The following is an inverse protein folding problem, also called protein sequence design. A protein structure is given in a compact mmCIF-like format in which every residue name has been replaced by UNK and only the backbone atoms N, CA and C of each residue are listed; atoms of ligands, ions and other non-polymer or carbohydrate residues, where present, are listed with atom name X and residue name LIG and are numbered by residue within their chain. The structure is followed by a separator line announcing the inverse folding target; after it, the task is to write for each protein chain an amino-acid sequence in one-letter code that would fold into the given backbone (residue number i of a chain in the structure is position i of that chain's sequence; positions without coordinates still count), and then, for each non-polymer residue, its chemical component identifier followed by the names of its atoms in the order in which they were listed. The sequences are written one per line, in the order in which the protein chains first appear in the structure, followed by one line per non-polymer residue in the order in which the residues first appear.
data_IF_502262874930
#
_entry.id   IF_502262874930
#
_cell.length_a   1.000
_cell.length_b   1.000
_cell.length_c   1.000
_cell.angle_alpha   90.00
_cell.angle_beta   90.00
_cell.angle_gamma   90.00
#
_symmetry.space_group_name_H-M   'P 1'
#
loop_
_entity.id
_entity.type
_entity.pdbx_description
1 polymer ?
#
# COMPACT_ATOMS: atom_id res chain seq x y z
N UNK A 1 -15.64 35.38 10.69
CA UNK A 1 -15.66 34.17 10.65
C UNK A 1 -14.73 33.59 11.09
N UNK A 2 -13.65 32.26 11.72
CA UNK A 2 -12.43 31.81 11.33
C UNK A 2 -13.26 30.18 11.47
N UNK A 3 -11.91 29.22 11.09
CA UNK A 3 -12.58 28.00 11.51
C UNK A 3 -11.71 27.37 12.81
N UNK A 4 -12.61 26.93 13.77
CA UNK A 4 -12.22 26.50 14.98
C UNK A 4 -11.44 25.42 15.48
N UNK A 5 -10.86 24.92 13.92
CA UNK A 5 -10.27 23.57 13.82
C UNK A 5 -9.08 23.51 12.72
N UNK A 6 -8.37 23.38 12.47
CA UNK A 6 -6.90 23.48 11.34
C UNK A 6 -7.89 23.08 10.02
N UNK A 7 -8.05 23.89 8.86
CA UNK A 7 -8.29 23.47 7.88
C UNK A 7 -7.21 22.90 6.57
N UNK A 8 -7.34 21.94 6.12
CA UNK A 8 -6.13 22.52 5.07
C UNK A 8 -6.83 21.92 3.74
N UNK A 9 -6.36 22.49 2.45
CA UNK A 9 -6.75 23.00 1.51
C UNK A 9 -6.00 22.68 0.75
N UNK A 10 -6.07 21.49 -0.56
CA UNK A 10 -4.86 20.93 -1.41
C UNK A 10 -5.53 21.30 -3.08
N UNK A 11 -5.22 22.19 -4.03
CA UNK A 11 -5.35 22.04 -5.08
C UNK A 11 -4.91 20.90 -5.83
N UNK A 12 -5.97 20.33 -7.07
CA UNK A 12 -5.49 19.06 -7.44
C UNK A 12 -4.46 19.75 -8.65
N UNK A 13 -3.93 20.29 -8.89
CA UNK A 13 -3.38 20.72 -9.96
C UNK A 13 -2.77 22.70 -9.76
N UNK A 14 -1.52 23.22 -10.56
CA UNK A 14 -1.06 24.23 -10.89
C UNK A 14 -2.71 25.21 -11.15
N UNK A 15 -2.99 24.41 -12.71
CA UNK A 15 -3.72 25.49 -13.03
C UNK A 15 -5.30 25.28 -12.16
N UNK A 16 -5.90 24.54 -11.55
CA UNK A 16 -6.76 24.60 -10.51
C UNK A 16 -6.39 25.39 -9.13
N UNK A 17 -5.43 25.84 -8.92
CA UNK A 17 -4.72 26.94 -8.01
C UNK A 17 -5.17 28.20 -8.41
N UNK A 18 -4.28 28.46 -9.59
CA UNK A 18 -4.21 29.22 -10.10
C UNK A 18 -5.54 30.09 -10.86
N UNK A 19 -6.36 29.40 -10.93
CA UNK A 19 -8.02 29.51 -11.69
C UNK A 19 -8.52 30.09 -9.77
N UNK A 20 -8.64 29.02 -9.19
CA UNK A 20 -9.16 29.75 -8.20
C UNK A 20 -8.49 30.85 -6.88
N UNK A 21 -7.54 30.93 -7.47
CA UNK A 21 -6.80 32.04 -7.31
C UNK A 21 -7.33 33.50 -7.38
N UNK A 22 -7.38 33.49 -8.99
CA UNK A 22 -7.66 34.20 -9.88
C UNK A 22 -9.28 35.05 -9.41
N UNK A 23 -10.20 33.61 -9.01
CA UNK A 23 -11.35 33.64 -9.25
C UNK A 23 -11.86 34.14 -7.44
N UNK A 24 -11.29 33.90 -6.83
CA UNK A 24 -11.17 34.49 -6.01
C UNK A 24 -11.51 33.59 -4.49
N UNK A 25 -11.99 32.44 -4.68
CA UNK A 25 -12.47 31.28 -3.52
C UNK A 25 -11.23 31.05 -2.61
N UNK A 26 -9.50 30.96 -3.19
CA UNK A 26 -8.39 30.76 -2.88
C UNK A 26 -8.75 32.08 -1.11
N UNK A 27 -8.72 33.12 -1.76
CA UNK A 27 -9.06 34.34 -0.60
C UNK A 27 -10.11 34.34 0.32
N UNK A 28 -11.06 33.94 -0.38
CA UNK A 28 -12.36 33.15 0.71
C UNK A 28 -11.89 31.90 2.05
N UNK A 29 -11.36 31.41 1.08
CA UNK A 29 -10.88 29.80 2.18
C UNK A 29 -9.84 30.37 3.29
N UNK A 30 -8.47 31.24 2.91
CA UNK A 30 -7.69 31.86 3.44
C UNK A 30 -8.19 32.94 4.56
N UNK A 31 -8.98 33.62 4.30
CA UNK A 31 -9.70 34.82 4.69
C UNK A 31 -10.66 33.55 6.08
N UNK A 32 -11.14 32.43 6.13
CA UNK A 32 -11.88 31.86 7.33
C UNK A 32 -10.23 31.10 7.89
N UNK A 33 -8.89 31.16 7.53
CA UNK A 33 -7.76 30.31 8.38
C UNK A 33 -7.88 29.26 7.72
N UNK A 34 -7.79 28.96 6.54
CA UNK A 34 -7.56 27.72 5.44
C UNK A 34 -5.89 27.83 5.47
N UNK A 35 -4.99 26.59 5.49
CA UNK A 35 -3.74 26.85 5.03
C UNK A 35 -4.23 26.01 3.76
N UNK A 36 -3.51 26.63 2.79
CA UNK A 36 -3.32 26.07 1.36
C UNK A 36 -2.33 25.02 1.58
N UNK A 37 -2.22 24.02 1.12
CA UNK A 37 -0.94 23.59 0.92
C UNK A 37 -0.66 23.06 -0.66
N UNK A 38 0.92 22.90 -0.88
CA UNK A 38 1.33 22.66 -2.25
C UNK A 38 0.48 21.71 -3.07
N UNK A 39 0.41 21.89 -4.37
CA UNK A 39 -0.76 20.56 -4.89
C UNK A 39 -0.08 19.17 -5.99
N UNK A 40 -0.19 18.92 -4.45
CA UNK A 40 0.47 17.47 -4.23
C UNK A 40 -0.46 16.76 -3.41
N UNK A 41 0.02 15.24 -3.65
CA UNK A 41 -1.09 14.12 -2.87
C UNK A 41 -1.29 14.53 -1.67
N UNK A 42 0.08 14.99 -0.55
CA UNK A 42 0.30 15.57 0.94
C UNK A 42 -0.37 14.21 1.92
N UNK A 43 -1.32 14.90 2.70
CA UNK A 43 -1.58 14.30 3.64
C UNK A 43 -2.69 13.04 3.04
N UNK A 44 -3.11 12.57 1.91
CA UNK A 44 -3.79 11.90 1.76
C UNK A 44 -2.70 10.33 1.43
N UNK A 45 -1.71 10.33 1.56
CA UNK A 45 -0.99 9.32 1.10
C UNK A 45 0.41 9.17 2.34
N UNK A 46 -0.08 10.08 3.71
CA UNK A 46 1.08 10.33 4.78
C UNK A 46 1.70 10.67 4.38
N UNK A 47 2.16 11.87 3.43
CA UNK A 47 2.92 12.95 3.50
C UNK A 47 2.83 14.15 4.30
N UNK A 48 2.35 13.67 5.93
CA UNK A 48 2.29 15.12 6.61
C UNK A 48 2.95 14.77 7.79
N UNK A 49 3.27 15.88 8.36
CA UNK A 49 4.09 15.95 9.86
C UNK A 49 2.91 16.56 10.49
N UNK A 50 2.73 15.93 11.93
CA UNK A 50 2.00 16.37 12.61
C UNK A 50 2.53 16.27 14.64
N UNK A 51 3.84 17.28 14.16
CA UNK A 51 4.43 17.25 15.50
C UNK A 51 3.26 17.69 17.08
N UNK A 52 2.25 18.09 16.55
CA UNK A 52 1.26 18.31 17.68
C UNK A 52 0.48 17.53 18.60
N UNK A 53 0.73 16.13 17.87
CA UNK A 53 0.07 15.30 18.50
C UNK A 53 0.94 14.33 19.27
N UNK A 54 0.68 13.88 20.17
CA UNK A 54 1.36 12.77 21.17
C UNK A 54 0.93 11.56 20.70
N UNK A 55 2.09 10.85 20.75
CA UNK A 55 2.03 9.14 20.44
C UNK A 55 1.11 8.76 21.20
N UNK A 56 -0.09 7.49 20.42
CA UNK A 56 -1.19 7.08 21.30
C UNK A 56 -2.24 7.83 21.37
N UNK A 57 -2.41 9.09 21.33
CA UNK A 57 -3.67 10.09 21.65
C UNK A 57 -4.69 9.53 20.49
N UNK A 58 -5.86 9.60 20.51
CA UNK A 58 -6.76 9.53 19.75
C UNK A 58 -7.44 10.66 19.21
N UNK A 59 -7.56 10.98 17.80
CA UNK A 59 -7.61 12.08 17.62
C UNK A 59 -8.96 11.77 16.25
N UNK A 60 -9.47 12.55 15.51
CA UNK A 60 -10.09 12.71 14.54
C UNK A 60 -10.01 13.59 13.42
N UNK A 61 -9.93 12.89 12.41
CA UNK A 61 -9.72 13.79 10.79
C UNK A 61 -11.33 13.50 10.03
N UNK A 62 -11.47 14.63 9.13
CA UNK A 62 -12.26 14.72 8.60
C UNK A 62 -11.71 14.94 7.23
N UNK A 63 -11.71 14.16 5.81
CA UNK A 63 -11.27 14.74 4.71
C UNK A 63 -12.42 13.82 3.12
N UNK A 64 -11.65 14.92 2.51
CA UNK A 64 -12.84 14.74 1.11
C UNK A 64 -11.48 13.76 -0.05
N UNK A 65 -10.84 13.12 1.07
CA UNK A 65 -10.28 11.98 0.07
C UNK A 65 -10.92 10.33 -0.05
N UNK A 66 -10.35 9.41 -0.48
CA UNK A 66 -10.91 8.20 -1.01
C UNK A 66 -10.42 7.12 -0.04
N UNK A 67 -9.76 7.58 0.58
CA UNK A 67 -9.43 6.40 2.03
C UNK A 67 -9.06 6.92 3.39
N UNK A 68 -9.15 5.75 4.09
CA UNK A 68 -9.43 5.78 5.42
C UNK A 68 -8.75 4.90 6.25
N UNK A 69 -8.02 4.02 5.79
CA UNK A 69 -7.00 2.89 6.68
C UNK A 69 -6.20 3.13 7.48
N UNK A 70 -6.66 2.57 8.81
CA UNK A 70 -5.61 3.09 9.67
C UNK A 70 -4.03 3.29 9.83
N UNK A 71 -4.04 4.42 10.28
CA UNK A 71 -2.09 5.25 10.17
C UNK A 71 -2.19 5.77 8.54
N UNK A 72 -3.22 5.65 7.24
CA UNK A 72 -2.80 5.89 6.20
C UNK A 72 -2.53 7.40 6.02
N UNK A 73 -3.10 8.31 6.95
CA UNK A 73 -3.18 9.99 6.63
C UNK A 73 -1.81 10.38 7.55
N UNK A 74 -1.26 9.96 7.99
CA UNK A 74 -0.22 10.99 9.49
C UNK A 74 0.20 9.67 10.13
N UNK A 75 0.51 8.45 10.13
CA UNK A 75 1.29 7.35 10.11
C UNK A 75 0.47 6.77 11.24
N UNK A 76 -0.22 7.76 12.16
CA UNK A 76 -0.63 6.88 13.15
C UNK A 76 -2.10 6.05 13.39
N UNK A 77 -2.41 4.99 14.49
CA UNK A 77 -3.30 4.00 14.34
C UNK A 77 -4.42 4.28 14.90
N UNK A 78 -4.07 5.40 15.68
CA UNK A 78 -5.35 6.17 17.00
C UNK A 78 -6.38 6.92 15.99
N UNK A 79 -5.44 7.28 15.33
CA UNK A 79 -6.39 8.63 14.26
C UNK A 79 -7.75 8.15 13.43
N UNK A 80 -8.86 8.48 14.03
CA UNK A 80 -10.15 7.74 13.66
C UNK A 80 -10.68 8.59 11.93
N UNK A 81 -10.27 8.45 11.14
CA UNK A 81 -10.57 9.45 9.78
C UNK A 81 -11.79 9.00 8.86
N UNK A 82 -12.83 9.69 8.67
CA UNK A 82 -13.93 10.00 8.13
C UNK A 82 -13.99 10.43 7.07
N UNK A 83 -14.98 10.71 5.80
CA UNK A 83 -14.68 11.19 4.27
C UNK A 83 -16.13 11.55 4.45
N UNK A 84 -15.91 13.01 3.56
CA UNK A 84 -17.13 13.45 3.26
C UNK A 84 -16.62 14.31 2.16
N UNK A 85 -18.07 15.01 1.94
CA UNK A 85 -17.98 16.01 0.56
C UNK A 85 -17.06 17.32 0.75
N UNK A 86 -15.97 17.81 0.43
CA UNK A 86 -15.56 18.97 0.38
C UNK A 86 -16.12 20.48 1.32
N UNK A 87 -17.63 20.62 0.78
CA UNK A 87 -18.14 21.35 1.85
C UNK A 87 -18.79 20.59 3.01
N UNK A 88 -18.82 19.55 3.33
CA UNK A 88 -19.36 18.94 4.89
C UNK A 88 -17.63 19.43 5.51
N UNK A 89 -16.76 19.02 4.56
CA UNK A 89 -15.30 19.24 5.44
C UNK A 89 -14.91 20.85 5.98
N UNK A 90 -15.20 21.59 5.18
CA UNK A 90 -15.32 22.97 5.31
C UNK A 90 -16.86 23.59 6.78
N UNK A 91 -17.41 23.11 6.51
CA UNK A 91 -18.59 23.07 7.44
C UNK A 91 -18.18 22.39 9.06
N UNK A 92 -17.99 21.25 8.86
CA UNK A 92 -17.03 20.69 10.08
C UNK A 92 -16.23 21.41 10.87
N UNK A 93 -15.34 21.86 10.08
CA UNK A 93 -14.06 23.03 10.35
C UNK A 93 -14.49 24.06 11.09
N UNK A 94 -15.61 24.98 10.71
CA UNK A 94 -16.01 26.11 11.22
C UNK A 94 -17.15 26.11 12.49
N UNK A 95 -17.52 24.48 12.36
CA UNK A 95 -18.10 24.16 13.76
C UNK A 95 -17.48 23.42 15.07
N UNK A 96 -16.44 22.69 14.54
CA UNK A 96 -14.99 22.17 15.59
C UNK A 96 -15.47 21.26 16.13
N UNK A 97 -16.48 19.89 15.18
CA UNK A 97 -17.04 19.00 16.28
C UNK A 97 -17.45 18.29 15.26
N UNK A 98 -17.32 16.91 15.26
CA UNK A 98 -18.05 15.84 14.34
C UNK A 98 -19.26 16.21 14.74
N UNK A 99 -20.67 16.57 16.02
CA UNK A 99 -21.71 16.34 16.42
C UNK A 99 -22.24 17.80 15.55
N UNK A 100 -21.67 18.32 14.86
CA UNK A 100 -22.53 19.64 14.31
C UNK A 100 -22.75 19.77 13.26
N UNK A 101 -24.09 19.79 12.56
CA UNK A 101 -25.06 19.62 11.97
C UNK A 101 -25.38 20.74 11.21
N UNK A 102 -24.50 21.09 10.17
CA UNK A 102 -24.35 22.38 9.08
C UNK A 102 -26.09 22.73 8.87
N UNK A 103 -27.01 21.96 8.70
CA UNK A 103 -28.45 21.86 8.08
C UNK A 103 -29.46 22.69 9.38
N UNK A 104 -28.94 22.22 10.75
CA UNK A 104 -29.65 22.93 12.02
C UNK A 104 -29.58 23.72 12.68
N UNK A 105 -28.04 23.31 12.75
CA UNK A 105 -26.74 24.24 14.25
C UNK A 105 -27.06 25.61 13.67
N UNK A 106 -26.60 26.42 14.84
CA UNK A 106 -25.84 27.48 14.86
C UNK A 106 -24.49 27.93 15.02
N UNK A 107 -23.75 28.88 13.98
CA UNK A 107 -22.62 29.28 14.60
C UNK A 107 -23.11 30.83 15.23
N UNK A 108 -21.52 30.79 15.52
CA UNK A 108 -21.20 32.60 16.56
C UNK A 108 -20.34 33.41 15.59
N UNK A 109 -20.53 34.57 15.39
CA UNK A 109 -19.91 35.70 14.73
C UNK A 109 -19.07 36.43 15.51
N UNK A 110 -17.98 36.88 15.39
CA UNK A 110 -16.89 37.29 16.64
C UNK A 110 -17.73 38.54 17.58
N UNK A 111 -18.49 39.23 17.22
CA UNK A 111 -19.36 39.99 17.57
C UNK A 111 -20.57 39.40 18.44
N UNK A 112 -20.64 37.91 18.51
CA UNK A 112 -21.79 37.20 19.11
C UNK A 112 -22.49 36.63 18.80
N UNK A 113 -23.26 37.60 17.23
CA UNK A 113 -24.67 37.07 16.57
C UNK A 113 -24.64 35.54 16.08
N UNK A 114 -26.07 35.13 16.34
CA UNK A 114 -25.70 33.91 15.61
C UNK A 114 -26.51 33.63 14.43
N UNK A 115 -25.98 32.50 13.74
CA UNK A 115 -26.72 32.37 12.22
C UNK A 115 -26.80 30.84 11.84
N UNK A 116 -27.40 30.56 10.83
CA UNK A 116 -27.13 29.13 9.99
C UNK A 116 -26.37 28.81 8.86
N UNK A 117 -25.72 27.94 8.44
CA UNK A 117 -25.17 28.00 7.13
C UNK A 117 -26.45 27.57 6.32
N UNK A 118 -26.39 28.36 5.48
CA UNK A 118 -27.07 28.00 4.49
C UNK A 118 -26.14 27.00 2.92
N UNK A 119 -27.16 25.91 2.47
CA UNK A 119 -26.49 24.95 1.42
C UNK A 119 -25.56 25.81 0.97
N UNK A 120 -24.42 25.41 -0.06
CA UNK A 120 -23.78 26.02 -0.85
C UNK A 120 -24.55 26.03 -2.38
N UNK A 121 -25.06 27.32 -2.99
CA UNK A 121 -25.37 27.52 -4.43
C UNK A 121 -24.46 25.74 -5.19
N UNK A 122 -25.03 25.74 -5.86
CA UNK A 122 -24.90 25.25 -7.37
C UNK A 122 -23.58 25.59 -8.02
N UNK A 123 -22.20 25.26 -7.70
CA UNK A 123 -21.25 26.08 -8.10
C UNK A 123 -21.48 25.36 -10.09
N UNK A 124 -20.69 26.43 -11.10
CA UNK A 124 -20.47 26.26 -12.02
C UNK A 124 -19.73 24.81 -12.54
N UNK A 125 -20.13 24.27 -13.59
CA UNK A 125 -18.64 22.97 -13.72
C UNK A 125 -17.79 24.01 -13.87
N UNK A 126 -17.60 24.80 -15.23
CA UNK A 126 -16.59 25.38 -15.94
C UNK A 126 -16.37 26.78 -15.02
N UNK A 127 -15.14 27.58 -14.65
CA UNK A 127 -15.38 28.90 -14.43
C UNK A 127 -15.56 29.82 -15.81
N UNK A 128 -16.40 30.68 -15.31
CA UNK A 128 -17.39 31.43 -16.62
C UNK A 128 -16.03 32.29 -17.39
N UNK A 129 -14.72 32.83 -17.05
CA UNK A 129 -14.19 32.94 -17.23
C UNK A 129 -12.55 31.90 -17.97
N UNK A 130 -12.65 30.43 -17.91
CA UNK A 130 -12.11 29.14 -18.39
C UNK A 130 -11.43 29.61 -17.42
N UNK A 131 -10.28 27.94 -17.76
CA UNK A 131 -9.26 27.90 -16.72
C UNK A 131 -8.05 28.59 -17.02
N UNK A 132 -6.89 29.20 -16.45
CA UNK A 132 -6.08 30.11 -15.85
C UNK A 132 -5.02 28.77 -16.65
N UNK A 133 -4.08 29.69 -17.99
CA UNK A 133 -2.87 29.28 -18.46
C UNK A 133 -2.36 29.12 -17.73
N UNK A 134 -1.40 27.87 -17.38
CA UNK A 134 -0.13 27.45 -16.84
C UNK A 134 1.22 27.32 -17.65
N UNK A 135 2.00 28.13 -17.39
CA UNK A 135 2.97 28.05 -18.70
C UNK A 135 4.53 27.36 -17.97
N UNK A 136 5.12 26.61 -18.29
CA UNK A 136 6.10 25.63 -17.66
C UNK A 136 5.71 24.63 -16.54
N UNK A 137 5.09 24.48 -16.76
CA UNK A 137 4.47 23.22 -15.80
C UNK A 137 5.04 21.78 -16.11
N UNK A 138 5.12 22.05 -17.49
CA UNK A 138 5.87 20.77 -17.90
C UNK A 138 7.33 20.78 -19.06
N UNK A 139 8.26 19.45 -18.28
CA UNK A 139 9.66 19.96 -18.95
C UNK A 139 9.23 19.06 -20.50
N UNK A 140 9.50 19.04 -21.81
CA UNK A 140 9.64 18.42 -22.78
C UNK A 140 10.93 17.09 -22.69
N UNK A 141 10.48 16.35 -23.44
CA UNK A 141 11.36 15.33 -23.73
C UNK A 141 12.36 16.30 -24.33
N UNK A 142 14.13 15.62 -24.39
CA UNK A 142 15.22 16.12 -25.67
C UNK A 142 14.74 15.67 -26.90
N UNK A 143 14.91 16.66 -27.53
CA UNK A 143 14.83 16.49 -29.35
C UNK A 143 15.90 15.52 -29.45
N UNK A 144 16.75 15.01 -28.34
CA UNK A 144 17.64 14.05 -28.77
C UNK A 144 18.02 13.29 -27.45
N UNK A 145 16.63 12.21 -27.36
CA UNK A 145 16.62 11.40 -25.71
C UNK A 145 17.88 10.43 -25.87
N UNK A 146 18.69 10.30 -27.14
CA UNK A 146 19.85 9.07 -26.96
C UNK A 146 20.83 9.45 -26.81
N UNK A 147 21.20 10.68 -26.53
CA UNK A 147 22.23 11.32 -25.70
C UNK A 147 22.22 11.10 -24.38
N UNK A 148 21.33 11.03 -23.78
CA UNK A 148 21.01 11.74 -22.04
C UNK A 148 21.79 10.34 -21.34
N UNK A 149 22.78 10.76 -21.00
CA UNK A 149 23.35 9.48 -19.75
C UNK A 149 22.26 9.62 -18.50
N UNK A 150 22.01 8.43 -18.20
CA UNK A 150 20.69 8.25 -16.71
C UNK A 150 21.77 7.07 -15.67
N UNK A 151 23.07 8.29 -15.17
CA UNK A 151 23.70 7.87 -13.96
C UNK A 151 23.13 7.51 -12.20
N UNK A 152 23.19 6.38 -12.13
CA UNK A 152 22.60 6.07 -10.76
C UNK A 152 24.10 5.54 -9.38
N UNK A 153 24.31 6.30 -8.73
CA UNK A 153 25.22 6.55 -7.96
C UNK A 153 24.63 5.20 -7.02
N UNK A 154 25.90 4.39 -6.91
CA UNK A 154 25.82 2.89 -6.45
C UNK A 154 25.78 3.27 -4.66
N UNK A 155 26.39 4.29 -4.08
CA UNK A 155 26.49 4.51 -2.72
C UNK A 155 24.91 5.59 -2.26
N UNK A 156 24.13 5.69 -3.26
CA UNK A 156 23.27 6.46 -2.73
C UNK A 156 21.75 5.95 -2.13
N UNK A 157 21.04 6.63 -1.28
CA UNK A 157 20.05 5.72 -0.88
C UNK A 157 19.11 6.25 -0.97
N UNK A 158 18.53 6.80 -2.16
CA UNK A 158 17.54 6.84 -2.89
C UNK A 158 17.10 6.02 -4.25
N UNK A 159 18.15 5.68 -4.84
CA UNK A 159 18.01 4.80 -6.18
C UNK A 159 18.98 4.21 -5.80
N UNK A 160 18.40 2.41 -6.34
CA UNK A 160 19.00 1.49 -6.51
C UNK A 160 19.02 0.70 -8.01
N UNK A 161 19.92 0.27 -8.89
CA UNK A 161 19.68 -0.77 -10.16
C UNK A 161 18.83 -1.88 -9.76
N UNK A 162 17.94 -2.02 -10.30
CA UNK A 162 17.16 -3.81 -9.91
C UNK A 162 18.44 -4.94 -10.31
N UNK A 163 18.51 -5.51 -9.64
CA UNK A 163 19.25 -7.23 -10.23
C UNK A 163 17.99 -8.07 -10.44
N UNK A 164 18.43 -8.73 -11.25
CA UNK A 164 17.42 -10.13 -11.78
C UNK A 164 17.28 -10.86 -10.79
N UNK A 165 15.72 -11.01 -10.76
CA UNK A 165 15.91 -12.43 -9.44
C UNK A 165 16.14 -14.15 -9.83
N UNK A 166 16.52 -14.48 -8.67
CA UNK A 166 16.84 -16.07 -9.32
C UNK A 166 15.82 -16.70 -10.21
N UNK A 167 16.38 -17.34 -11.05
CA UNK A 167 15.31 -18.24 -11.90
C UNK A 167 15.17 -19.89 -10.80
N UNK A 168 13.65 -19.91 -11.02
CA UNK A 168 13.44 -21.04 -10.44
C UNK A 168 13.93 -22.80 -10.66
N UNK A 169 14.56 -23.21 -9.73
CA UNK A 169 15.44 -24.47 -10.14
C UNK A 169 14.68 -25.50 -10.32
N UNK A 170 13.32 -25.37 -10.79
CA UNK A 170 13.05 -26.40 -11.25
C UNK A 170 12.28 -27.93 -10.13
N UNK A 171 12.55 -27.12 -8.47
CA UNK A 171 12.38 -28.35 -7.53
C UNK A 171 10.90 -27.49 -6.88
N UNK A 172 10.17 -28.84 -6.26
CA UNK A 172 9.46 -28.22 -5.14
C UNK A 172 9.88 -27.30 -4.26
N UNK A 173 9.01 -26.67 -3.33
CA UNK A 173 9.14 -26.14 -2.47
C UNK A 173 8.57 -27.27 -1.06
N UNK A 174 9.69 -26.96 -0.20
CA UNK A 174 9.48 -28.49 0.72
C UNK A 174 9.46 -27.96 2.42
N UNK A 175 9.05 -28.01 2.82
CA UNK A 175 8.54 -27.59 4.40
C UNK A 175 9.12 -26.38 4.76
N UNK A 176 8.83 -25.48 3.83
CA UNK A 176 8.97 -24.07 3.88
C UNK A 176 8.15 -23.23 5.38
N UNK A 177 8.95 -22.78 6.47
CA UNK A 177 8.49 -21.60 7.08
C UNK A 177 7.45 -20.56 6.73
N UNK A 178 6.68 -20.51 7.90
CA UNK A 178 5.50 -19.46 7.58
C UNK A 178 5.92 -18.31 8.13
N UNK A 179 6.22 -17.20 7.66
CA UNK A 179 6.75 -16.06 7.88
C UNK A 179 5.28 -15.11 8.68
N UNK A 180 4.24 -15.06 7.97
CA UNK A 180 3.21 -14.53 8.27
C UNK A 180 1.95 -15.02 8.18
N UNK A 181 1.20 -15.70 9.02
CA UNK A 181 -0.65 -15.48 8.54
C UNK A 181 -1.19 -14.44 9.12
N UNK A 182 -1.93 -13.81 8.53
CA UNK A 182 -2.14 -12.63 8.19
C UNK A 182 -4.06 -12.26 8.70
N UNK A 183 -4.18 -12.06 9.70
CA UNK A 183 -5.98 -11.58 10.37
C UNK A 183 -6.56 -10.62 9.37
N UNK A 184 -7.50 -11.18 8.87
CA UNK A 184 -8.75 -10.30 8.18
C UNK A 184 -8.18 -9.43 7.19
N UNK A 185 -8.14 -8.17 7.11
CA UNK A 185 -8.08 -7.00 6.29
C UNK A 185 -6.83 -6.50 6.15
N UNK A 186 -5.86 -7.72 5.25
CA UNK A 186 -4.66 -7.02 4.81
C UNK A 186 -4.19 -6.23 3.55
N UNK A 187 -3.84 -4.87 3.62
CA UNK A 187 -4.14 -3.91 2.41
C UNK A 187 -2.90 -3.60 1.75
N UNK A 188 -2.82 -3.64 0.76
CA UNK A 188 -0.89 -2.64 0.72
C UNK A 188 0.03 -2.09 1.00
N UNK A 189 -0.67 -1.26 1.98
CA UNK A 189 -0.67 -0.17 3.30
C UNK A 189 0.11 -0.90 4.43
N UNK A 190 -0.66 -2.01 4.38
CA UNK A 190 0.08 -3.13 5.43
C UNK A 190 1.35 -4.30 5.44
N UNK A 191 1.20 -4.31 3.99
CA UNK A 191 2.19 -4.91 3.08
C UNK A 191 3.61 -4.38 3.44
N UNK A 192 3.00 -3.29 2.45
CA UNK A 192 4.23 -2.23 2.61
C UNK A 192 3.70 -0.75 2.82
N UNK A 193 4.11 -0.26 3.60
CA UNK A 193 3.95 0.92 3.85
C UNK A 193 4.24 2.37 3.54
N UNK A 194 3.24 3.25 3.42
CA UNK A 194 3.44 4.47 2.36
C UNK A 194 4.59 6.32 3.26
N UNK A 195 3.99 6.84 3.81
CA UNK A 195 4.59 7.56 4.07
C UNK A 195 6.12 7.83 4.66
N UNK A 196 6.92 8.11 5.28
CA UNK A 196 8.56 8.43 4.94
C UNK A 196 8.87 7.40 4.52
N UNK A 197 8.24 5.81 4.35
CA UNK A 197 9.00 4.80 3.06
C UNK A 197 9.22 5.38 1.57
N UNK A 198 8.23 6.43 1.26
CA UNK A 198 8.19 6.57 -0.25
C UNK A 198 9.94 7.44 -0.70
N UNK A 199 10.54 7.56 0.55
CA UNK A 199 11.65 8.18 0.39
C UNK A 199 12.78 7.18 -0.56
N UNK A 200 12.80 5.80 -0.44
CA UNK A 200 13.58 4.28 -0.14
C UNK A 200 12.48 3.76 -1.69
N UNK A 201 11.73 4.49 -2.23
CA UNK A 201 10.53 3.54 -3.34
C UNK A 201 11.36 3.73 -4.59
N UNK A 202 12.95 4.44 -4.82
CA UNK A 202 13.62 3.69 -5.82
C UNK A 202 14.42 2.59 -5.21
N UNK A 203 15.13 2.19 -4.31
CA UNK A 203 15.63 1.18 -3.39
C UNK A 203 14.81 0.35 -3.03
N UNK A 204 15.00 -0.91 -3.43
CA UNK A 204 14.47 -1.67 -3.53
C UNK A 204 14.76 -2.67 -2.14
N UNK A 205 16.30 -2.55 -2.13
CA UNK A 205 16.49 -3.26 -0.15
C UNK A 205 16.43 -2.37 1.27
N UNK A 206 16.53 -1.04 0.71
CA UNK A 206 15.71 0.01 2.15
C UNK A 206 14.46 -0.32 2.24
N UNK A 207 13.80 -0.09 1.15
CA UNK A 207 12.07 -0.28 1.18
C UNK A 207 11.25 -1.19 1.74
N UNK A 208 12.54 -2.65 1.54
CA UNK A 208 12.33 -3.71 2.08
C UNK A 208 12.48 -4.12 3.45
N UNK A 209 12.84 -3.03 4.21
CA UNK A 209 12.40 -2.82 5.92
C UNK A 209 11.61 -2.84 6.01
N UNK A 210 10.51 -2.55 5.58
CA UNK A 210 9.08 -2.18 6.01
C UNK A 210 8.07 -3.28 5.48
N UNK A 211 8.37 -4.57 5.26
CA UNK A 211 7.48 -5.60 4.93
C UNK A 211 6.75 -5.70 6.09
N UNK A 212 5.30 -5.96 6.05
CA UNK A 212 4.44 -6.56 7.07
C UNK A 212 4.09 -5.64 7.93
N UNK A 213 4.91 -4.52 8.11
CA UNK A 213 4.73 -3.51 9.65
C UNK A 213 3.21 -3.23 9.94
N UNK A 214 2.56 -2.96 9.23
CA UNK A 214 1.08 -2.98 9.30
C UNK A 214 0.08 -4.23 9.92
N UNK A 215 0.73 -5.43 8.77
CA UNK A 215 -0.08 -6.36 9.19
C UNK A 215 -0.34 -7.38 10.31
N UNK A 216 -1.71 -7.95 11.10
CA UNK A 216 -1.73 -8.42 12.22
C UNK A 216 -1.69 -9.90 11.88
N UNK A 217 -1.16 -10.24 13.08
CA UNK A 217 -0.59 -11.67 12.94
C UNK A 217 -2.08 -12.71 13.68
N UNK A 218 -2.46 -13.55 13.28
CA UNK A 218 -3.62 -14.20 13.19
C UNK A 218 -3.46 -15.01 14.43
N UNK A 219 -1.78 -15.01 15.35
CA UNK A 219 -1.85 -16.13 16.21
C UNK A 219 -1.47 -15.66 17.28
N UNK A 220 -1.01 -14.01 17.03
CA UNK A 220 -0.68 -13.36 18.51
C UNK A 220 -1.82 -12.02 18.81
N UNK A 221 -2.59 -11.64 17.71
CA UNK A 221 -2.95 -10.19 17.18
C UNK A 221 -1.85 -8.76 17.19
N UNK A 222 -0.96 -9.23 17.27
CA UNK A 222 0.10 -8.16 17.69
C UNK A 222 -0.42 -7.74 16.10
N UNK A 223 0.25 -6.48 15.86
CA UNK A 223 0.87 -5.53 14.14
C UNK A 223 2.24 -5.93 14.07
N UNK A 224 2.66 -5.92 12.84
CA UNK A 224 4.17 -6.08 12.30
C UNK A 224 4.90 -7.33 12.73
N UNK A 225 4.26 -8.32 13.44
CA UNK A 225 5.51 -8.90 14.54
C UNK A 225 4.59 -10.46 14.36
N UNK A 226 5.82 -11.30 14.46
CA UNK A 226 5.40 -12.52 14.38
C UNK A 226 6.69 -13.60 15.08
N UNK A 227 6.29 -14.60 15.29
CA UNK A 227 7.47 -15.95 15.77
C UNK A 227 8.59 -15.93 14.93
N UNK A 228 9.82 -15.59 15.28
CA UNK A 228 10.73 -15.97 14.59
C UNK A 228 10.80 -18.15 14.43
N UNK A 229 10.70 -18.59 13.28
CA UNK A 229 10.53 -19.94 13.05
C UNK A 229 12.23 -20.49 13.50
N UNK A 230 12.86 -19.70 13.39
CA UNK A 230 14.30 -20.16 13.95
C UNK A 230 15.00 -19.98 15.18
N UNK A 231 14.46 -19.34 16.00
CA UNK A 231 14.86 -18.72 17.28
C UNK A 231 13.40 -19.05 18.29
N UNK A 232 12.39 -19.46 18.20
CA UNK A 232 11.12 -19.10 18.95
C UNK A 232 10.81 -17.87 19.27
N UNK A 233 11.66 -17.01 18.92
CA UNK A 233 11.16 -15.29 19.67
C UNK A 233 9.93 -14.50 18.85
N UNK A 234 9.48 -13.74 19.46
CA UNK A 234 8.64 -12.77 18.80
C UNK A 234 9.68 -11.89 18.11
N UNK A 235 9.62 -11.14 17.01
CA UNK A 235 10.17 -9.89 16.46
C UNK A 235 9.34 -9.50 15.42
N UNK A 236 9.82 -8.22 15.01
CA UNK A 236 9.57 -7.63 13.10
C UNK A 236 9.44 -8.67 12.38
N UNK A 237 8.62 -8.17 11.61
CA UNK A 237 8.65 -8.95 9.89
C UNK A 237 9.84 -8.93 9.44
N UNK A 238 9.71 -7.88 9.18
CA UNK A 238 11.46 -6.94 8.71
C UNK A 238 12.83 -7.67 8.76
N UNK A 239 13.24 -8.01 10.26
CA UNK A 239 13.62 -8.51 10.94
C UNK A 239 13.89 -10.30 10.69
N UNK A 240 12.84 -10.38 10.84
CA UNK A 240 12.81 -11.96 10.74
C UNK A 240 13.22 -12.56 9.47
N UNK A 241 12.42 -11.92 8.08
CA UNK A 241 12.90 -12.06 6.74
C UNK A 241 14.19 -11.96 6.48
N UNK A 242 14.66 -10.33 6.48
CA UNK A 242 16.63 -10.54 6.52
C UNK A 242 17.05 -11.63 7.54
N UNK A 243 16.64 -12.21 8.14
CA UNK A 243 17.58 -13.11 8.75
C UNK A 243 17.13 -14.51 8.43
N UNK A 244 16.19 -15.02 7.53
CA UNK A 244 15.96 -15.51 6.46
C UNK A 244 16.76 -15.93 5.25
N UNK A 245 16.30 -14.37 4.67
CA UNK A 245 16.92 -14.20 3.45
C UNK A 245 18.80 -14.65 3.39
N UNK A 246 19.72 -14.41 4.91
CA UNK A 246 20.31 -14.36 5.09
C UNK A 246 21.09 -15.96 5.40
N UNK A 247 20.28 -16.36 5.34
CA UNK A 247 20.61 -18.01 5.72
C UNK A 247 19.95 -18.95 4.61
N UNK A 248 19.70 -17.72 3.40
CA UNK A 248 19.22 -18.90 1.99
C UNK A 248 18.05 -19.58 2.26
N UNK A 249 17.33 -19.38 3.64
CA UNK A 249 16.00 -19.59 3.46
C UNK A 249 14.33 -19.08 3.27
N UNK A 250 13.82 -19.98 2.61
CA UNK A 250 12.88 -19.57 1.26
C UNK A 250 11.35 -19.67 2.53
N UNK A 251 10.44 -18.30 2.21
CA UNK A 251 9.33 -18.78 3.22
C UNK A 251 7.96 -18.34 2.34
N UNK A 252 6.94 -18.40 3.27
CA UNK A 252 5.61 -18.34 2.69
C UNK A 252 4.99 -17.28 3.66
N UNK A 253 3.38 -16.94 3.35
CA UNK A 253 2.50 -16.41 3.54
C UNK A 253 1.59 -16.80 3.79
N UNK A 254 0.77 -16.56 4.62
CA UNK A 254 -0.42 -17.31 4.84
C UNK A 254 -1.72 -16.11 4.70
N UNK A 255 -2.62 -15.45 4.03
CA UNK A 255 -3.45 -14.43 4.03
C UNK A 255 -5.24 -14.60 4.07
N UNK A 256 -5.97 -14.11 4.36
CA UNK A 256 -7.03 -13.74 4.71
C UNK A 256 -7.89 -13.63 3.52
N UNK A 257 -8.92 -13.04 3.25
CA UNK A 257 -9.58 -12.35 2.17
C UNK A 257 -9.51 -11.23 1.51
N UNK A 258 -9.50 -11.34 0.54
CA UNK A 258 -8.67 -9.77 -0.57
C UNK A 258 -7.63 -9.33 -0.05
N UNK A 259 -6.93 -10.04 -0.34
CA UNK A 259 -5.05 -9.95 0.53
C UNK A 259 -4.57 -8.99 -0.92
N UNK A 260 -4.14 -8.01 -0.42
CA UNK A 260 -3.23 -6.92 -0.85
C UNK A 260 -4.67 -5.69 -1.73
N UNK A 261 -5.16 -5.87 -1.17
CA UNK A 261 -6.23 -4.27 -1.35
C UNK A 261 -5.87 -3.13 -1.36
N UNK A 262 -5.98 -2.42 -2.26
CA UNK A 262 -5.57 -0.74 -2.52
C UNK A 262 -4.75 -0.31 -3.54
N UNK A 263 -3.71 0.20 -2.66
CA UNK A 263 -2.90 0.56 -3.77
C UNK A 263 -1.92 -0.03 -4.77
N UNK A 264 -2.01 -0.04 -5.66
CA UNK A 264 -1.39 -0.55 -6.84
C UNK A 264 0.49 -0.86 -6.87
N UNK A 265 0.98 -0.73 -5.39
CA UNK A 265 2.21 -0.47 -5.45
C UNK A 265 2.76 -1.78 -5.67
N UNK A 266 3.76 -2.12 -6.53
CA UNK A 266 4.38 -3.59 -7.00
C UNK A 266 5.51 -4.05 -5.58
N UNK A 267 6.27 -2.63 -4.17
CA UNK A 267 6.90 -3.05 -3.73
C UNK A 267 6.18 -3.98 -2.78
N UNK A 268 4.84 -3.79 -2.68
CA UNK A 268 4.20 -5.38 -1.87
C UNK A 268 4.53 -6.48 -2.11
N UNK A 269 4.52 -6.96 -3.33
CA UNK A 269 5.46 -7.98 -3.97
C UNK A 269 6.93 -8.09 -4.01
N UNK A 270 7.30 -6.91 -4.77
CA UNK A 270 8.87 -6.66 -4.94
C UNK A 270 9.76 -7.71 -3.48
N UNK A 271 9.44 -6.88 -2.73
CA UNK A 271 9.80 -6.63 -1.15
C UNK A 271 9.58 -7.75 -0.75
N UNK A 272 8.43 -8.85 -0.56
CA UNK A 272 8.81 -10.03 -0.27
C UNK A 272 9.84 -10.66 -1.40
N UNK A 273 9.32 -10.84 -2.27
CA UNK A 273 10.14 -12.05 -3.09
C UNK A 273 11.78 -11.15 -3.26
N UNK A 274 12.57 -10.27 -2.64
CA UNK A 274 13.51 -9.56 -2.09
C UNK A 274 13.99 -10.37 -1.73
N UNK A 275 13.32 -10.46 -0.10
CA UNK A 275 13.57 -11.32 0.95
C UNK A 275 13.46 -12.67 1.25
N UNK A 276 13.06 -13.55 0.05
CA UNK A 276 12.97 -15.05 0.22
C UNK A 276 11.32 -15.49 -0.23
N UNK A 277 10.54 -15.03 -0.35
CA UNK A 277 9.24 -14.83 -0.82
C UNK A 277 8.81 -15.57 -1.61
N UNK A 278 8.29 -16.86 -1.65
CA UNK A 278 8.27 -18.02 -2.53
C UNK A 278 6.75 -18.22 -2.80
N UNK A 279 5.82 -17.89 -2.08
CA UNK A 279 4.34 -18.05 -2.28
C UNK A 279 3.54 -17.20 -1.12
N UNK A 280 2.52 -17.03 -1.40
CA UNK A 280 1.56 -16.00 -0.71
C UNK A 280 0.49 -16.93 -0.89
N UNK A 281 -0.48 -17.65 0.32
CA UNK A 281 -1.17 -18.76 0.31
C UNK A 281 -2.47 -17.74 0.36
N UNK A 282 -3.72 -17.40 -0.32
CA UNK A 282 -5.02 -16.34 0.41
C UNK A 282 -6.14 -17.34 0.29
N UNK A 283 -7.00 -16.73 1.07
CA UNK A 283 -8.46 -17.21 0.83
C UNK A 283 -9.29 -16.40 -0.42
N UNK A 284 -7.95 -15.27 -0.85
CA UNK A 284 -8.51 -14.33 -1.89
C UNK A 284 -7.69 -13.19 -2.03
N UNK A 285 -7.31 -12.83 -3.68
CA UNK A 285 -6.59 -11.61 -3.86
C UNK A 285 -7.57 -10.38 -4.16
N UNK A 286 -6.54 -9.49 -4.21
CA UNK A 286 -7.11 -8.11 -4.81
C UNK A 286 -6.76 -8.13 -6.27
N UNK A 287 -7.01 -7.96 -7.45
CA UNK A 287 -6.22 -8.22 -8.82
C UNK A 287 -5.20 -8.19 -8.85
N UNK A 288 -4.86 -6.35 -8.83
CA UNK A 288 -3.69 -5.76 -8.82
C UNK A 288 -2.30 -6.37 -8.24
N UNK A 289 -2.69 -6.29 -7.06
CA UNK A 289 -1.82 -7.27 -6.12
C UNK A 289 -1.06 -8.68 -6.27
N UNK A 290 -2.29 -9.25 -6.77
CA UNK A 290 -2.11 -10.76 -7.48
C UNK A 290 -1.30 -10.81 -8.86
N UNK A 291 -1.76 -9.95 -9.84
CA UNK A 291 -1.05 -9.72 -10.26
C UNK A 291 0.83 -9.24 -10.70
N UNK A 292 1.12 -8.60 -9.30
CA UNK A 292 2.23 -7.95 -8.80
C UNK A 292 2.85 -9.22 -8.84
N UNK A 293 1.89 -9.71 -7.70
CA UNK A 293 2.88 -11.36 -6.97
C UNK A 293 3.73 -11.98 -8.50
N UNK A 294 2.57 -12.57 -9.44
CA UNK A 294 3.02 -13.44 -10.07
C UNK A 294 4.23 -12.36 -10.96
N UNK A 295 4.33 -11.53 -11.90
CA UNK A 295 5.51 -10.54 -12.26
C UNK A 295 6.18 -10.69 -11.70
N UNK A 296 6.37 -10.84 -10.48
CA UNK A 296 7.79 -11.00 -9.10
C UNK A 296 8.17 -12.06 -9.00
N UNK A 297 7.53 -13.60 -9.69
CA UNK A 297 7.70 -14.79 -9.82
C UNK A 297 7.31 -15.24 -8.44
N UNK A 298 6.48 -14.45 -7.69
CA UNK A 298 5.81 -15.38 -6.49
C UNK A 298 4.77 -16.20 -6.76
N UNK A 299 4.59 -17.61 -6.21
CA UNK A 299 3.07 -18.15 -6.71
C UNK A 299 2.19 -17.63 -5.50
N UNK A 300 0.86 -17.06 -6.79
CA UNK A 300 0.04 -16.59 -5.58
C UNK A 300 -1.47 -17.20 -6.01
N UNK A 301 -1.24 -18.05 -4.70
CA UNK A 301 -2.12 -19.60 -4.58
C UNK A 301 -3.18 -19.06 -3.38
N UNK A 302 -4.87 -19.68 -3.89
CA UNK A 302 -6.06 -19.44 -2.98
C UNK A 302 -6.02 -20.86 -2.92
N UNK A 303 -6.79 -20.83 -1.58
CA UNK A 303 -7.13 -22.25 -0.77
C UNK A 303 -8.70 -22.83 -1.76
N UNK A 304 -8.30 -24.09 -2.11
CA UNK A 304 -10.01 -24.55 -2.59
C UNK A 304 -10.88 -24.82 -1.62
N UNK A 305 -10.57 -24.93 -0.76
CA UNK A 305 -11.64 -24.60 0.33
C UNK A 305 -11.50 -23.72 0.99
N UNK A 306 -11.81 -22.68 1.46
CA UNK A 306 -11.24 -21.51 2.16
C UNK A 306 -11.35 -21.91 3.71
N UNK A 307 -12.06 -23.00 4.46
CA UNK A 307 -11.78 -23.00 5.67
C UNK A 307 -10.37 -23.76 6.22
N UNK A 308 -9.83 -24.09 5.50
CA UNK A 308 -8.21 -25.07 5.09
C UNK A 308 -6.88 -23.75 6.01
N UNK A 309 -7.85 -22.36 5.36
CA UNK A 309 -7.16 -21.43 6.32
C UNK A 309 -6.96 -21.24 7.81
N UNK A 310 -8.35 -22.32 8.44
CA UNK A 310 -8.68 -22.21 10.12
C UNK A 310 -7.46 -23.55 10.46
N UNK A 311 -6.99 -24.40 9.40
CA UNK A 311 -6.35 -25.78 10.03
C UNK A 311 -5.16 -25.56 10.31
N UNK A 312 -3.90 -23.88 9.44
CA UNK A 312 -2.83 -23.79 9.64
C UNK A 312 -2.39 -23.19 10.63
N UNK A 313 -1.75 -24.10 11.63
CA UNK A 313 -0.59 -23.74 12.96
C UNK A 313 0.78 -22.42 13.15
N UNK A 314 1.03 -21.86 13.99
CA UNK A 314 1.98 -21.25 14.03
C UNK A 314 3.20 -21.85 13.83
N UNK A 315 3.66 -22.95 14.39
CA UNK A 315 5.03 -23.43 13.97
C UNK A 315 4.97 -24.62 12.55
N UNK A 316 3.56 -24.64 12.00
CA UNK A 316 3.72 -25.31 10.94
C UNK A 316 4.52 -25.06 9.80
N UNK A 317 5.08 -26.12 8.64
CA UNK A 317 5.72 -26.34 7.47
C UNK A 317 5.18 -26.42 6.67
N UNK A 318 5.34 -25.67 5.70
CA UNK A 318 4.18 -26.01 4.21
C UNK A 318 5.34 -26.42 3.16
N UNK A 319 4.60 -27.57 2.54
CA UNK A 319 5.15 -27.99 1.17
C UNK A 319 4.24 -27.42 -0.13
N UNK A 320 5.22 -27.22 -1.10
CA UNK A 320 4.27 -27.10 -1.88
C UNK A 320 4.64 -28.14 -2.70
N UNK A 321 4.08 -28.95 -3.30
CA UNK A 321 4.98 -30.26 -4.56
C UNK A 321 4.25 -30.39 -5.81
N UNK A 322 4.93 -31.00 -6.81
CA UNK A 322 3.83 -31.29 -8.20
C UNK A 322 4.09 -30.11 -8.97
N UNK A 323 5.23 -28.84 -8.48
CA UNK A 323 5.81 -27.60 -9.08
C UNK A 323 5.66 -28.06 -10.62
N UNK A 324 6.64 -28.75 -10.76
CA UNK A 324 7.40 -28.98 -12.39
C UNK A 324 6.04 -29.34 -13.18
N UNK A 325 4.70 -29.79 -12.96
CA UNK A 325 3.61 -29.83 -13.93
C UNK A 325 2.83 -28.50 -13.75
N UNK A 326 2.55 -27.95 -13.26
CA UNK A 326 2.16 -26.47 -13.02
C UNK A 326 1.77 -26.21 -14.86
N UNK A 327 -0.04 -26.15 -14.48
CA UNK A 327 -0.40 -25.82 -15.39
C UNK A 327 -1.55 -25.14 -15.75
N UNK A 328 -2.07 -24.04 -16.61
CA UNK A 328 -3.50 -23.56 -16.44
C UNK A 328 -4.56 -24.48 -15.75
N UNK A 329 -5.48 -23.80 -14.72
CA UNK A 329 -6.45 -24.37 -14.26
C UNK A 329 -5.62 -26.04 -13.36
N UNK A 330 -4.69 -26.18 -13.31
CA UNK A 330 -4.07 -27.63 -12.32
C UNK A 330 -4.22 -27.46 -11.37
N UNK A 331 -4.57 -27.59 -10.08
CA UNK A 331 -4.55 -26.94 -8.69
C UNK A 331 -2.82 -27.99 -8.19
N UNK A 332 -2.25 -27.01 -7.21
CA UNK A 332 -1.21 -27.08 -6.70
C UNK A 332 -1.09 -28.05 -5.31
N UNK A 333 -0.77 -29.44 -5.04
CA UNK A 333 -0.61 -29.74 -4.06
C UNK A 333 0.01 -29.44 -2.53
N UNK A 334 -0.58 -29.11 -1.68
CA UNK A 334 0.18 -28.12 -0.20
C UNK A 334 -0.11 -29.40 0.65
N UNK A 335 1.01 -29.68 1.21
CA UNK A 335 1.09 -30.37 2.51
C UNK A 335 1.36 -29.83 3.49
N UNK A 336 0.55 -29.42 4.68
CA UNK A 336 1.05 -29.10 6.23
C UNK A 336 1.17 -29.88 6.86
N UNK A 337 2.72 -29.66 7.64
CA UNK A 337 3.54 -30.64 8.46
C UNK A 337 3.30 -29.80 9.58
N UNK A 338 2.54 -30.44 10.64
CA UNK A 338 2.54 -30.07 12.24
C UNK A 338 3.55 -30.60 13.01
N UNK A 339 3.51 -29.89 13.87
CA UNK A 339 4.37 -30.25 14.94
C UNK A 339 4.42 -31.05 15.58
N UNK A 340 3.52 -32.13 15.57
CA UNK A 340 3.40 -33.09 16.09
C UNK A 340 3.48 -34.30 15.54
N UNK A 341 3.82 -34.24 13.90
CA UNK A 341 4.47 -35.07 13.19
C UNK A 341 3.37 -35.52 11.77
N UNK A 342 2.11 -35.11 12.39
CA UNK A 342 0.61 -35.29 11.47
C UNK A 342 1.10 -34.28 10.05
N UNK A 343 0.09 -35.19 9.26
CA UNK A 343 0.05 -34.24 7.57
C UNK A 343 -1.40 -34.15 7.64
N UNK A 344 -1.58 -32.96 6.98
CA UNK A 344 -2.54 -32.71 5.91
C UNK A 344 -2.39 -32.29 4.83
N UNK A 345 -2.91 -32.55 3.83
CA UNK A 345 -3.27 -32.29 2.78
C UNK A 345 -4.02 -31.84 2.30
N UNK A 346 -4.12 -30.45 1.42
CA UNK A 346 -4.89 -29.69 1.05
C UNK A 346 -4.70 -29.07 -0.12
N UNK A 347 -5.70 -28.82 -1.07
CA UNK A 347 -5.50 -28.44 -2.92
C UNK A 347 -5.16 -27.10 -2.38
N UNK A 348 -4.38 -26.25 -3.08
CA UNK A 348 -4.40 -24.78 -3.43
C UNK A 348 -4.88 -24.75 -5.43
N UNK A 349 -5.86 -23.43 -5.59
CA UNK A 349 -6.31 -23.19 -6.92
C UNK A 349 -5.27 -21.69 -7.22
N UNK A 350 -5.11 -21.50 -8.48
CA UNK A 350 -4.07 -20.67 -9.26
C UNK A 350 -4.89 -19.94 -10.34
N UNK A 351 -4.93 -19.06 -10.89
CA UNK A 351 -5.48 -18.62 -12.10
C UNK A 351 -4.08 -17.87 -13.49
N UNK A 352 -3.15 -18.97 -12.96
CA UNK A 352 -1.90 -18.22 -14.22
C UNK A 352 -2.49 -19.02 -15.48
N UNK A 353 -1.79 -18.48 -16.60
CA UNK A 353 -1.90 -18.75 -17.82
C UNK A 353 -0.34 -19.76 -18.24
N UNK A 354 -0.15 -19.93 -19.69
CA UNK A 354 0.99 -20.59 -19.91
C UNK A 354 1.90 -19.48 -19.80
N UNK A 355 1.95 -18.29 -19.83
CA UNK A 355 2.86 -16.95 -20.11
C UNK A 355 2.79 -16.63 -18.43
N UNK A 356 1.97 -16.76 -18.01
CA UNK A 356 2.58 -16.42 -16.24
C UNK A 356 3.26 -17.17 -16.03
N UNK A 357 3.01 -18.43 -16.17
CA UNK A 357 3.88 -19.71 -15.70
C UNK A 357 5.10 -19.70 -15.81
N UNK A 358 5.63 -18.91 -17.09
CA UNK A 358 7.25 -18.74 -17.31
C UNK A 358 7.62 -17.20 -16.71
N UNK A 359 6.66 -16.54 -16.40
CA UNK A 359 7.63 -15.65 -15.63
C UNK A 359 7.92 -15.71 -14.11
N UNK A 360 6.97 -17.05 -13.53
CA UNK A 360 7.43 -17.78 -12.09
C UNK A 360 8.38 -18.60 -13.02
N UNK A 361 8.75 -19.70 -13.46
CA UNK A 361 9.94 -20.20 -13.90
C UNK A 361 11.28 -20.10 -14.26
N UNK A 362 11.17 -18.35 -14.56
CA UNK A 362 12.24 -17.47 -15.26
C UNK A 362 12.45 -16.47 -13.87
N UNK A 363 11.68 -16.88 -13.14
CA UNK A 363 12.10 -16.47 -11.82
C UNK A 363 11.24 -14.54 -11.99
N UNK A 364 11.12 -13.77 -12.91
CA UNK A 364 10.28 -12.59 -13.21
C UNK A 364 9.57 -12.68 -14.35
N UNK A 365 8.93 -11.67 -14.95
CA UNK A 365 8.32 -11.41 -16.22
C UNK A 365 9.58 -10.15 -16.09
N UNK A 366 9.89 -10.05 -15.76
CA UNK A 366 11.50 -9.12 -16.40
C UNK A 366 12.73 -9.75 -17.13
N UNK A 367 12.07 -10.78 -16.42
CA UNK A 367 13.84 -11.69 -17.04
C UNK A 367 13.39 -12.01 -18.36
N UNK A 368 11.92 -13.01 -18.00
CA UNK A 368 11.74 -13.32 -20.00
C UNK A 368 12.23 -11.90 -20.66
N UNK A 369 11.52 -10.88 -20.47
CA UNK A 369 11.78 -9.63 -21.40
C UNK A 369 13.23 -9.91 -21.92
N UNK A 370 14.07 -9.47 -20.97
CA UNK A 370 15.63 -9.69 -20.93
C UNK A 370 16.20 -11.00 -22.03
N UNK A 371 15.60 -12.24 -21.51
CA UNK A 371 15.56 -13.06 -22.35
C UNK A 371 15.60 -12.99 -23.89
N UNK A 372 14.29 -12.54 -24.54
CA UNK A 372 14.01 -12.04 -25.76
C UNK A 372 14.84 -11.03 -26.30
N UNK A 373 15.53 -10.09 -25.72
CA UNK A 373 15.96 -9.01 -26.08
C UNK A 373 17.26 -9.72 -26.30
N UNK A 374 18.04 -10.57 -25.93
CA UNK A 374 19.48 -11.38 -26.03
C UNK A 374 19.01 -12.10 -27.44
N UNK A 375 18.00 -12.70 -27.74
CA UNK A 375 17.67 -13.65 -28.69
C UNK A 375 17.76 -12.49 -30.50
N UNK A 376 17.56 -10.95 -30.32
CA UNK A 376 16.94 -10.32 -31.36
C UNK A 376 18.80 -9.23 -31.41
N UNK A 377 19.69 -9.38 -30.82
CA UNK A 377 20.84 -8.91 -30.76
C UNK A 377 21.59 -10.34 -30.93
#
# INVERSE_FOLDING_TARGET
IKVKIPLLVTPGSEQIRATIERDGQMEILTNIGATVLANACGPCIGQWKRPELKPGEPNTIVTSYNRNFPGRNDGRRETMSFMGSPELVVAIALGGKLSFNPLKDTLKTPEGREFKLNPPNRAPEVPSKGFKSIKDACILPSENPEDAEVIINPEGSRLQKLQPFPKWDGKDFLELPILLKAKGKCTTDHISPAGPWLMYRGHLDKISDNIFLGAINAFTNEVGKGRNQLTGNTESFPVIARKYKEKGLKWLVIGDNNYGEGSSREHAAMSPRYLGCVAVITRSFARIHETNLKKQGVLALTFANSSDYDKIMETDRISLVGLKDLKPGKPVNCIIHHKDGSKEEILLRHSYNDFQIQWFQAGSALNILRENEKLFH
#
